data_IF_618307927707
#
_entry.id   IF_618307927707
#
_cell.length_a   1.000
_cell.length_b   1.000
_cell.length_c   1.000
_cell.angle_alpha   90.00
_cell.angle_beta   90.00
_cell.angle_gamma   90.00
#
_symmetry.space_group_name_H-M   'P 1'
#
loop_
_entity.id
_entity.type
_entity.pdbx_description
1 polymer ?
#
# COMPACT_ATOMS: atom_id res chain seq x y z
N UNK A 1 4.33 -16.30 -30.45
CA UNK A 1 3.36 -15.67 -30.44
C UNK A 1 2.71 -14.19 -29.57
N UNK A 2 3.05 -13.31 -30.49
CA UNK A 2 3.06 -12.09 -29.25
C UNK A 2 2.05 -11.48 -27.87
N UNK A 3 0.58 -12.74 -27.94
CA UNK A 3 -0.47 -12.17 -26.96
C UNK A 3 -0.32 -13.14 -25.61
N UNK A 4 0.80 -14.20 -25.49
CA UNK A 4 1.18 -14.79 -24.33
C UNK A 4 2.26 -13.83 -23.16
N UNK A 5 3.01 -13.70 -24.37
CA UNK A 5 4.22 -13.14 -24.13
C UNK A 5 3.75 -11.58 -23.13
N UNK A 6 2.87 -10.87 -24.20
CA UNK A 6 1.98 -9.76 -23.99
C UNK A 6 1.14 -9.83 -22.85
N UNK A 7 0.60 -10.92 -22.33
CA UNK A 7 -0.40 -11.18 -21.15
C UNK A 7 0.67 -11.44 -19.97
N UNK A 8 0.98 -12.07 -20.38
CA UNK A 8 2.45 -12.83 -18.99
C UNK A 8 3.05 -11.20 -18.28
N UNK A 9 3.77 -10.72 -19.15
CA UNK A 9 4.41 -9.20 -19.00
C UNK A 9 3.65 -8.34 -18.25
N UNK A 10 1.92 -8.03 -18.25
CA UNK A 10 0.87 -7.24 -18.03
C UNK A 10 0.93 -7.68 -16.91
N UNK A 11 0.61 -8.98 -16.34
CA UNK A 11 0.15 -9.47 -15.40
C UNK A 11 1.93 -9.49 -14.38
N UNK A 12 2.71 -9.49 -14.70
CA UNK A 12 4.18 -9.21 -14.02
C UNK A 12 4.02 -7.53 -13.18
N UNK A 13 4.03 -6.86 -14.51
CA UNK A 13 3.86 -5.03 -14.50
C UNK A 13 2.60 -5.28 -13.35
N UNK A 14 1.68 -5.68 -13.19
CA UNK A 14 0.23 -5.36 -12.13
C UNK A 14 0.88 -5.77 -11.02
N UNK A 15 1.84 -6.61 -10.68
CA UNK A 15 2.32 -7.06 -9.34
C UNK A 15 2.64 -6.33 -8.78
N UNK A 16 3.69 -5.85 -9.71
CA UNK A 16 4.77 -4.52 -9.06
C UNK A 16 4.38 -3.44 -9.46
N UNK A 17 3.45 -3.02 -10.09
CA UNK A 17 2.68 -1.73 -9.25
C UNK A 17 2.41 -2.27 -7.82
N UNK A 18 1.61 -3.20 -7.58
CA UNK A 18 0.60 -3.16 -6.17
C UNK A 18 1.63 -3.33 -5.37
N UNK A 19 3.00 -4.22 -5.44
CA UNK A 19 4.26 -3.94 -4.16
C UNK A 19 4.57 -2.47 -4.10
N UNK A 20 4.41 -2.00 -5.63
CA UNK A 20 5.08 -0.31 -5.17
C UNK A 20 4.34 0.22 -4.20
N UNK A 21 3.06 0.38 -4.57
CA UNK A 21 1.94 1.01 -3.89
C UNK A 21 1.84 0.58 -2.29
N UNK A 22 2.01 -1.25 -2.32
CA UNK A 22 1.94 -1.44 -0.71
C UNK A 22 3.49 -1.09 -0.06
N UNK A 23 4.63 -0.90 -0.48
CA UNK A 23 6.41 -0.07 -0.21
C UNK A 23 5.66 1.65 0.14
N UNK A 24 5.03 1.91 -0.89
CA UNK A 24 4.85 3.46 -1.18
C UNK A 24 4.30 3.73 0.12
N UNK A 25 2.93 3.48 0.02
CA UNK A 25 2.10 4.06 1.12
C UNK A 25 2.17 3.05 2.40
N UNK A 26 3.40 1.99 2.99
CA UNK A 26 3.95 1.91 4.64
C UNK A 26 4.66 2.85 4.78
N UNK A 27 5.61 3.87 4.23
CA UNK A 27 6.28 4.91 4.40
C UNK A 27 4.93 6.14 4.67
N UNK A 28 4.13 6.44 3.53
CA UNK A 28 3.45 7.29 4.07
C UNK A 28 2.42 7.43 5.28
N UNK A 29 1.99 6.14 5.52
CA UNK A 29 1.27 6.20 6.66
C UNK A 29 2.33 6.51 7.97
N UNK A 30 3.65 6.11 7.69
CA UNK A 30 4.53 6.62 9.10
C UNK A 30 4.71 8.00 9.46
N UNK A 31 4.64 8.66 8.05
CA UNK A 31 4.47 10.14 8.02
C UNK A 31 3.38 10.88 8.45
N UNK A 32 2.19 9.95 8.05
CA UNK A 32 0.53 10.29 8.48
C UNK A 32 0.98 10.77 9.98
N UNK A 33 1.21 9.66 10.35
CA UNK A 33 1.30 9.26 12.06
C UNK A 33 1.64 10.05 12.27
N UNK A 34 3.12 10.42 12.40
CA UNK A 34 3.86 11.93 12.80
C UNK A 34 3.14 13.13 12.31
N UNK A 35 2.89 13.42 11.54
CA UNK A 35 1.87 14.66 11.52
C UNK A 35 0.72 14.69 12.18
N UNK A 36 0.03 13.42 12.49
CA UNK A 36 -1.07 13.71 13.24
C UNK A 36 -0.75 13.54 14.67
N UNK A 37 0.70 14.11 15.29
CA UNK A 37 0.78 13.33 16.74
C UNK A 37 0.29 12.00 17.02
N UNK A 38 0.19 10.66 16.52
CA UNK A 38 0.11 9.51 17.04
C UNK A 38 1.65 8.88 17.34
N UNK A 39 2.86 9.35 16.49
CA UNK A 39 3.81 9.27 16.60
C UNK A 39 4.50 10.44 17.69
N UNK A 40 5.22 9.97 18.45
CA UNK A 40 6.06 11.20 19.32
C UNK A 40 7.65 11.09 19.73
N UNK A 41 7.71 10.05 19.42
CA UNK A 41 9.63 9.05 19.56
C UNK A 41 10.18 8.91 18.55
N UNK A 42 10.90 8.35 18.66
CA UNK A 42 11.92 7.14 17.62
C UNK A 42 11.74 6.01 18.04
N UNK A 43 11.56 5.86 19.33
CA UNK A 43 10.54 4.29 19.40
C UNK A 43 9.20 4.30 19.01
N UNK A 44 8.60 5.29 18.79
CA UNK A 44 7.24 4.99 18.47
C UNK A 44 7.22 4.36 17.22
N UNK A 45 7.91 5.58 16.41
CA UNK A 45 8.22 5.18 14.83
C UNK A 45 8.68 4.12 14.71
N UNK A 46 9.63 3.02 15.21
CA UNK A 46 10.31 1.95 14.88
C UNK A 46 9.18 0.60 15.44
N UNK A 47 8.41 1.03 16.45
CA UNK A 47 7.60 0.17 16.60
C UNK A 47 6.05 0.15 15.88
N UNK A 48 5.90 1.58 14.91
CA UNK A 48 5.14 1.25 13.60
C UNK A 48 5.31 0.85 12.24
N UNK A 49 6.66 0.88 12.43
CA UNK A 49 7.53 0.39 11.12
C UNK A 49 7.92 -0.76 11.49
N UNK A 50 7.78 -1.57 12.31
CA UNK A 50 8.05 -3.54 12.45
C UNK A 50 6.18 -3.78 12.18
N UNK A 51 5.45 -3.21 12.55
CA UNK A 51 4.21 -3.60 11.77
C UNK A 51 3.70 -4.00 10.58
N UNK A 52 2.83 -4.85 10.48
CA UNK A 52 1.73 -4.94 9.38
C UNK A 52 1.53 -4.02 8.66
N UNK A 53 0.89 -3.41 6.97
CA UNK A 53 0.31 -2.27 6.37
C UNK A 53 -0.81 -2.52 7.25
N UNK A 54 -1.37 -2.91 7.25
CA UNK A 54 -2.97 -2.91 7.93
C UNK A 54 -2.77 -1.98 9.32
N UNK A 55 -2.20 -2.82 10.07
CA UNK A 55 -2.03 -1.96 11.93
C UNK A 55 -1.29 -0.70 10.89
N UNK A 56 -0.16 -0.34 10.00
CA UNK A 56 0.17 1.37 9.50
C UNK A 56 -1.07 1.72 9.52
N UNK A 57 -1.96 1.78 8.31
CA UNK A 57 -3.20 1.82 7.92
C UNK A 57 -4.25 2.73 8.99
N UNK A 58 -4.51 2.03 9.66
CA UNK A 58 -5.13 1.99 11.33
C UNK A 58 -4.65 3.18 11.84
N UNK A 59 -3.29 2.84 12.01
CA UNK A 59 -2.87 4.18 12.94
C UNK A 59 -2.77 5.36 12.11
N UNK A 60 -3.27 6.03 10.73
CA UNK A 60 -3.38 6.91 10.54
C UNK A 60 -4.56 7.41 9.93
N UNK A 61 -5.58 6.26 9.65
CA UNK A 61 -6.85 6.84 8.78
C UNK A 61 -7.82 5.68 10.02
N UNK A 62 -8.61 6.74 10.63
CA UNK A 62 -10.48 6.18 10.93
C UNK A 62 -10.84 4.79 10.37
N UNK A 63 -10.70 3.40 10.85
CA UNK A 63 -11.55 3.02 9.95
C UNK A 63 -12.97 2.43 10.78
N UNK A 64 -13.41 3.73 11.74
CA UNK A 64 -14.61 3.60 12.14
C UNK A 64 -15.56 4.35 10.96
N UNK A 65 -15.02 5.38 10.37
CA UNK A 65 -15.26 5.76 8.81
C UNK A 65 -15.66 4.94 7.92
N UNK A 66 -17.16 4.83 7.70
CA UNK A 66 -17.43 3.81 6.56
C UNK A 66 -16.86 4.02 5.25
N UNK A 67 -16.69 5.37 5.12
CA UNK A 67 -16.02 5.29 3.44
C UNK A 67 -14.43 5.04 3.45
N UNK A 68 -13.67 5.55 4.69
CA UNK A 68 -12.02 4.39 5.02
C UNK A 68 -12.44 3.16 5.37
N UNK A 69 -13.29 2.35 5.64
CA UNK A 69 -13.08 1.48 5.95
C UNK A 69 -13.26 0.56 4.78
N UNK A 70 -13.98 1.04 3.79
CA UNK A 70 -14.82 0.25 2.34
C UNK A 70 -13.38 0.35 1.87
N UNK A 71 -12.00 1.23 1.59
CA UNK A 71 -11.56 0.96 0.96
C UNK A 71 -9.90 -0.19 1.64
N UNK A 72 -10.14 0.23 2.92
CA UNK A 72 -9.03 -0.83 4.21
C UNK A 72 -9.35 -2.14 4.05
N UNK A 73 -10.94 -2.63 3.64
CA UNK A 73 -11.28 -3.79 3.41
C UNK A 73 -10.93 -4.51 2.26
N UNK A 74 -11.05 -4.09 1.10
CA UNK A 74 -10.53 -4.02 -0.26
C UNK A 74 -9.10 -4.36 -0.74
N UNK A 75 -8.09 -3.37 0.24
CA UNK A 75 -6.87 -3.54 -0.14
C UNK A 75 -6.29 -4.45 0.72
N UNK A 76 -6.43 -4.82 1.98
CA UNK A 76 -6.54 -6.24 2.81
C UNK A 76 -6.86 -7.30 2.06
N UNK A 77 -7.37 -7.07 1.29
CA UNK A 77 -8.17 -8.73 0.79
C UNK A 77 -7.55 -8.67 -0.56
N UNK A 78 -6.92 -8.02 -1.06
CA UNK A 78 -5.71 -7.73 -2.40
C UNK A 78 -4.38 -8.38 -1.75
N UNK A 79 -4.17 -7.73 -0.50
CA UNK A 79 -3.33 -7.87 -0.42
C UNK A 79 -2.64 -9.55 0.22
N UNK A 80 -4.07 -10.38 0.84
CA UNK A 80 -4.11 -11.45 1.34
C UNK A 80 -3.83 -12.43 0.20
N UNK A 81 -4.53 -11.84 -1.31
CA UNK A 81 -4.63 -12.82 -2.26
C UNK A 81 -3.31 -12.73 -2.91
N UNK A 82 -2.24 -11.65 -3.04
CA UNK A 82 -1.48 -11.54 -3.81
C UNK A 82 0.21 -12.24 -2.68
N UNK A 83 -0.57 -12.75 -1.54
CA UNK A 83 0.95 -13.07 -0.62
C UNK A 83 0.38 -14.60 -0.95
N UNK A 84 -0.89 -14.87 -1.66
CA UNK A 84 -1.45 -16.64 -1.12
C UNK A 84 -0.90 -17.10 -2.47
N UNK A 85 -1.29 -16.21 -3.69
CA UNK A 85 -0.63 -16.20 -5.20
C UNK A 85 0.56 -16.53 -5.25
N UNK A 86 1.68 -15.81 -4.53
CA UNK A 86 3.18 -15.71 -4.65
C UNK A 86 3.52 -16.93 -3.51
N UNK A 87 3.22 -17.50 -2.60
CA UNK A 87 3.23 -18.21 -1.30
C UNK A 87 3.11 -19.55 -2.68
N UNK A 88 1.99 -19.61 -3.64
CA UNK A 88 1.80 -20.45 -4.40
C UNK A 88 2.76 -20.59 -5.70
N UNK A 89 4.13 -19.70 -5.65
CA UNK A 89 4.81 -19.68 -6.97
C UNK A 89 4.15 -19.21 -7.73
N UNK A 90 3.67 -18.08 -8.06
CA UNK A 90 2.86 -17.69 -8.96
C UNK A 90 2.95 -18.62 -9.83
N UNK A 91 2.84 -19.20 -10.25
CA UNK A 91 2.52 -20.43 -11.40
C UNK A 91 0.91 -20.36 -11.62
N UNK A 92 1.11 -20.26 -13.13
CA UNK A 92 -0.05 -19.81 -13.89
C UNK A 92 -1.73 -20.39 -13.36
N UNK A 93 -2.98 -20.13 -13.83
CA UNK A 93 -4.20 -19.24 -13.08
C UNK A 93 -4.35 -20.74 -12.37
N UNK A 94 -3.97 -22.07 -12.39
CA UNK A 94 -4.24 -23.24 -11.46
C UNK A 94 -3.16 -23.75 -11.02
N UNK A 95 -1.77 -23.20 -10.41
CA UNK A 95 -1.10 -23.75 -9.71
C UNK A 95 -0.58 -24.85 -10.50
N UNK A 96 -0.35 -24.90 -11.94
CA UNK A 96 -0.31 -25.95 -12.83
C UNK A 96 1.40 -26.17 -13.10
N UNK A 97 2.10 -26.75 -12.38
CA UNK A 97 3.72 -26.77 -12.38
C UNK A 97 3.76 -27.87 -13.43
N UNK A 98 2.93 -28.50 -13.87
CA UNK A 98 2.99 -29.63 -14.87
C UNK A 98 1.91 -29.74 -16.03
N UNK A 99 2.34 -29.54 -17.14
CA UNK A 99 1.26 -30.29 -18.50
C UNK A 99 1.44 -32.21 -18.87
N UNK A 100 0.42 -33.40 -18.55
CA UNK A 100 0.80 -34.44 -18.75
C UNK A 100 -0.01 -34.33 -20.03
N UNK A 101 1.09 -35.01 -21.40
CA UNK A 101 0.13 -35.51 -22.88
C UNK A 101 -0.76 -36.32 -22.37
N UNK A 102 -2.12 -36.44 -22.37
CA UNK A 102 -2.97 -38.08 -22.68
C UNK A 102 -3.44 -37.86 -23.84
N UNK A 103 -3.59 -39.00 -24.55
CA UNK A 103 -4.37 -39.11 -25.70
C UNK A 103 -5.72 -38.35 -26.18
N UNK A 104 -6.26 -37.68 -24.77
CA UNK A 104 -6.90 -36.48 -24.78
C UNK A 104 -6.80 -35.10 -24.84
N UNK A 105 -5.57 -35.12 -24.31
CA UNK A 105 -4.68 -33.65 -24.93
C UNK A 105 -3.72 -33.59 -23.75
N UNK A 106 -3.72 -32.20 -23.74
CA UNK A 106 -3.00 -31.41 -22.48
C UNK A 106 -4.16 -31.28 -21.68
N UNK A 107 -3.73 -31.84 -20.30
CA UNK A 107 -4.45 -32.16 -18.75
C UNK A 107 -3.76 -31.14 -17.94
N UNK A 108 -4.00 -30.26 -17.24
CA UNK A 108 -3.47 -29.34 -16.28
C UNK A 108 -3.26 -30.35 -14.60
N UNK A 109 -1.83 -29.89 -14.19
CA UNK A 109 -2.32 -30.80 -12.76
C UNK A 109 -1.27 -29.53 -11.49
N UNK A 110 -2.61 -29.92 -10.63
CA UNK A 110 -2.33 -29.21 -9.37
C UNK A 110 -1.26 -30.07 -8.10
N UNK A 111 -0.42 -28.88 -8.11
CA UNK A 111 0.59 -29.80 -6.94
C UNK A 111 0.66 -28.89 -5.49
N UNK A 112 -0.50 -29.41 -4.56
CA UNK A 112 -0.59 -29.16 -3.15
C UNK A 112 0.54 -29.06 -2.57
N UNK A 113 1.32 -28.22 -1.82
CA UNK A 113 2.87 -28.37 -1.04
C UNK A 113 2.05 -29.08 1.06
N UNK A 114 2.14 -30.36 0.60
CA UNK A 114 2.10 -30.94 2.25
C UNK A 114 2.49 -32.36 1.69
N UNK A 115 3.67 -32.59 2.38
CA UNK A 115 4.46 -34.11 2.61
C UNK A 115 3.38 -34.67 3.64
N UNK A 116 2.36 -35.79 3.17
CA UNK A 116 1.70 -36.53 3.51
C UNK A 116 0.29 -36.77 3.58
N UNK A 117 -0.21 -37.77 2.75
CA UNK A 117 -1.63 -37.95 2.48
C UNK A 117 -2.36 -37.09 1.33
N UNK A 118 -2.53 -38.17 0.57
CA UNK A 118 -3.37 -38.11 -0.68
C UNK A 118 -4.26 -37.36 -0.55
N UNK A 119 -4.92 -35.65 -1.34
CA UNK A 119 -5.84 -34.88 -1.60
C UNK A 119 -5.69 -33.97 -2.65
N UNK A 120 -6.13 -34.26 -3.92
CA UNK A 120 -6.43 -33.43 -4.57
C UNK A 120 -7.83 -32.43 -4.28
N UNK A 121 -7.74 -31.18 -4.19
CA UNK A 121 -9.22 -30.33 -3.92
C UNK A 121 -8.94 -29.24 -4.74
N UNK A 122 -10.67 -30.02 -4.89
CA UNK A 122 -11.17 -28.97 -5.86
C UNK A 122 -11.68 -27.06 -4.83
N UNK A 123 -10.16 -26.69 -4.79
CA UNK A 123 -10.91 -25.66 -3.94
C UNK A 123 -10.71 -24.18 -4.29
N UNK A 124 -11.69 -23.56 -5.38
CA UNK A 124 -11.87 -22.50 -5.97
C UNK A 124 -11.89 -21.67 -4.79
N UNK A 125 -10.14 -21.20 -4.16
CA UNK A 125 -10.44 -19.70 -3.24
C UNK A 125 -10.44 -18.42 -4.26
N UNK A 126 -11.08 -17.73 -4.33
CA UNK A 126 -10.36 -16.53 -5.33
C UNK A 126 -9.93 -16.06 -5.70
N UNK A 127 -9.59 -16.49 -7.16
CA UNK A 127 -8.66 -16.12 -7.80
C UNK A 127 -7.84 -15.16 -7.94
N UNK A 128 -6.78 -14.36 -7.87
CA UNK A 128 -6.23 -12.81 -7.64
C UNK A 128 -6.42 -12.65 -9.16
N UNK A 129 -7.07 -11.12 -8.96
CA UNK A 129 -7.91 -10.42 -9.96
C UNK A 129 -7.20 -9.08 -10.29
N UNK A 130 -6.08 -8.84 -11.15
CA UNK A 130 -5.36 -7.62 -11.53
C UNK A 130 -6.16 -6.73 -11.69
N UNK A 131 -7.20 -6.88 -12.35
CA UNK A 131 -7.86 -5.73 -12.89
C UNK A 131 -8.51 -4.70 -11.63
N UNK A 132 -9.14 -5.75 -10.57
CA UNK A 132 -10.18 -5.35 -9.68
C UNK A 132 -8.98 -4.79 -8.80
N UNK A 133 -7.77 -5.40 -8.32
CA UNK A 133 -6.61 -5.07 -7.41
C UNK A 133 -6.07 -3.31 -7.65
N UNK A 134 -5.98 -3.40 -9.18
CA UNK A 134 -5.21 -1.94 -9.89
C UNK A 134 -6.78 -0.97 -9.54
N UNK A 135 -8.07 -1.45 -9.79
CA UNK A 135 -9.08 -0.38 -10.17
C UNK A 135 -8.86 0.07 -8.13
N UNK A 136 -8.64 -1.02 -7.37
CA UNK A 136 -9.38 -0.77 -6.04
C UNK A 136 -7.91 0.29 -5.31
N UNK A 137 -6.57 0.41 -5.71
CA UNK A 137 -5.76 1.09 -6.12
C UNK A 137 -6.01 2.26 -6.28
N UNK A 138 -6.48 2.36 -7.07
CA UNK A 138 -6.69 3.90 -7.89
C UNK A 138 -7.93 4.42 -7.11
N UNK A 139 -8.99 4.02 -6.82
CA UNK A 139 -10.45 4.40 -6.08
C UNK A 139 -9.48 4.60 -4.72
N UNK A 140 -8.65 4.28 -4.35
CA UNK A 140 -7.82 4.33 -2.52
C UNK A 140 -6.94 5.80 -2.78
N UNK A 141 -6.12 5.83 -3.86
CA UNK A 141 -5.06 6.65 -4.29
C UNK A 141 -5.92 8.35 -4.91
N UNK A 142 -7.11 7.82 -5.32
CA UNK A 142 -7.98 9.23 -5.45
C UNK A 142 -8.75 9.54 -4.14
N UNK A 143 -9.00 8.87 -3.70
CA UNK A 143 -9.48 8.99 -2.20
C UNK A 143 -8.59 9.96 -1.30
N UNK A 144 -7.66 9.30 -1.09
CA UNK A 144 -6.66 9.63 0.23
C UNK A 144 -5.17 10.46 -0.49
N UNK A 145 -4.68 9.82 -1.45
CA UNK A 145 -3.72 10.81 -2.13
C UNK A 145 -3.50 11.90 -2.80
N UNK A 146 -5.50 12.32 -4.26
CA UNK A 146 -5.05 13.01 -4.74
C UNK A 146 -6.78 14.06 -4.64
N UNK A 147 -7.02 13.35 -3.42
CA UNK A 147 -8.63 14.16 -2.86
C UNK A 147 -8.62 15.78 -2.72
N UNK A 148 -6.76 16.27 -1.89
CA UNK A 148 -6.76 17.24 -1.24
C UNK A 148 -7.04 17.97 -0.03
N UNK A 149 -8.06 16.57 0.58
CA UNK A 149 -8.68 16.34 1.81
C UNK A 149 -8.24 16.26 3.23
N UNK A 150 -6.78 15.59 2.63
CA UNK A 150 -5.70 15.29 3.87
C UNK A 150 -5.22 16.03 4.08
N UNK A 151 -4.57 16.78 5.07
CA UNK A 151 -3.47 17.87 5.25
C UNK A 151 -2.48 17.33 5.25
N UNK A 152 -2.46 15.79 5.91
CA UNK A 152 -1.16 15.64 5.76
C UNK A 152 -0.57 15.15 4.31
N UNK A 153 -1.11 14.77 3.53
CA UNK A 153 -0.34 14.22 2.48
C UNK A 153 0.08 15.85 1.70
N UNK A 154 -0.78 16.94 1.98
CA UNK A 154 -0.11 17.87 1.34
C UNK A 154 1.37 18.14 1.45
N UNK A 155 1.12 18.04 2.98
CA UNK A 155 2.73 18.13 3.88
C UNK A 155 3.83 16.93 3.23
N UNK A 156 3.32 15.73 3.21
CA UNK A 156 4.04 14.88 2.54
C UNK A 156 4.29 14.83 0.74
N UNK A 157 3.45 15.87 0.17
CA UNK A 157 3.74 15.72 -0.83
C UNK A 157 5.19 16.84 -0.99
N UNK A 158 5.34 18.10 -0.02
CA UNK A 158 5.69 19.20 -0.31
C UNK A 158 7.24 18.78 -0.12
N UNK A 159 7.62 17.01 0.17
CA UNK A 159 9.40 17.25 0.34
C UNK A 159 10.06 17.59 1.21
N UNK A 160 9.21 18.44 2.58
CA UNK A 160 9.74 18.50 3.70
C UNK A 160 10.06 17.58 4.34
N UNK A 161 11.00 17.38 5.47
CA UNK A 161 11.16 16.33 6.19
C UNK A 161 10.15 15.92 7.33
N UNK A 162 10.22 15.23 7.83
CA UNK A 162 9.22 15.11 9.12
C UNK A 162 9.78 15.16 10.10
N UNK A 163 9.71 16.61 11.01
CA UNK A 163 10.29 16.77 12.05
C UNK A 163 9.56 16.34 13.39
N UNK A 164 9.91 15.42 14.05
CA UNK A 164 9.70 14.84 14.87
C UNK A 164 8.80 15.09 16.32
N UNK A 165 9.85 16.34 16.64
CA UNK A 165 9.51 17.35 17.83
C UNK A 165 8.09 18.42 17.21
N UNK A 166 7.73 18.72 16.36
CA UNK A 166 6.52 18.75 15.72
C UNK A 166 5.48 18.15 15.95
N UNK A 167 5.58 17.27 16.13
CA UNK A 167 4.52 16.22 16.69
C UNK A 167 3.99 16.68 18.28
N UNK A 168 5.30 16.57 19.12
CA UNK A 168 4.97 16.99 20.67
C UNK A 168 4.56 18.00 21.16
N UNK A 169 5.23 19.71 19.88
CA UNK A 169 4.83 20.63 20.87
C UNK A 169 3.43 21.62 19.95
N UNK A 170 2.70 20.56 19.71
CA UNK A 170 1.29 21.45 18.89
C UNK A 170 1.52 21.49 17.55
N UNK A 171 2.95 21.96 17.32
CA UNK A 171 2.91 22.20 15.40
C UNK A 171 1.87 21.93 14.41
N UNK A 172 2.43 20.64 14.69
CA UNK A 172 1.83 19.77 13.76
C UNK A 172 0.09 19.53 13.82
N UNK A 173 -0.11 19.85 14.75
CA UNK A 173 -1.54 19.73 15.24
C UNK A 173 -2.44 21.34 15.06
N UNK A 174 -1.37 21.82 15.07
CA UNK A 174 -2.15 23.56 14.52
C UNK A 174 -2.23 23.51 12.76
N UNK A 175 -1.11 23.06 12.54
CA UNK A 175 -1.33 23.00 10.73
C UNK A 175 -2.07 21.85 10.38
N UNK A 176 -2.63 20.96 10.66
CA UNK A 176 -3.43 19.57 10.72
C UNK A 176 -5.09 20.34 11.00
N UNK A 177 -5.30 21.62 11.35
CA UNK A 177 -6.43 22.49 11.88
C UNK A 177 -7.61 22.25 10.08
N UNK A 178 -6.80 22.68 9.35
CA UNK A 178 -7.43 22.81 7.76
C UNK A 178 -6.26 22.80 6.69
N UNK A 179 -6.75 22.47 5.47
CA UNK A 179 -6.15 22.44 4.63
C UNK A 179 -5.40 23.79 4.11
N UNK A 180 -5.77 25.13 4.33
CA UNK A 180 -5.68 25.90 4.39
C UNK A 180 -4.19 26.24 5.34
N UNK A 181 -4.41 25.83 6.85
CA UNK A 181 -3.23 25.95 7.85
C UNK A 181 -2.01 25.05 7.12
N UNK A 182 -2.59 23.38 6.51
CA UNK A 182 -1.21 22.72 6.35
C UNK A 182 -0.19 23.86 5.14
N UNK A 183 -1.42 24.36 4.32
CA UNK A 183 -0.61 24.98 3.02
C UNK A 183 0.49 26.01 3.38
N UNK A 184 -0.53 27.21 4.41
CA UNK A 184 0.35 28.35 5.02
C UNK A 184 1.64 27.72 5.65
N UNK A 185 1.85 26.78 6.52
CA UNK A 185 3.14 26.46 7.43
C UNK A 185 3.86 25.61 5.97
N UNK A 186 3.31 24.70 5.09
CA UNK A 186 4.60 24.00 4.15
C UNK A 186 5.17 25.56 3.58
N UNK A 187 4.39 26.39 3.14
CA UNK A 187 4.89 27.68 2.29
C UNK A 187 5.78 28.14 3.49
N UNK A 188 5.41 28.70 4.32
CA UNK A 188 6.30 28.97 5.75
C UNK A 188 7.67 28.35 5.74
N UNK A 189 7.79 26.90 5.99
CA UNK A 189 9.06 25.89 6.53
C UNK A 189 10.00 25.96 4.81
N UNK A 190 9.13 25.97 3.62
CA UNK A 190 10.05 25.71 2.59
C UNK A 190 10.81 27.22 2.53
N UNK A 191 10.25 28.45 2.80
CA UNK A 191 10.58 29.61 2.37
C UNK A 191 11.57 29.81 3.83
N UNK A 192 11.81 29.20 4.72
CA UNK A 192 12.88 29.16 5.86
C UNK A 192 13.90 28.37 5.44
N UNK A 193 13.69 27.68 4.82
CA UNK A 193 14.60 26.22 4.12
C UNK A 193 15.02 26.55 3.22
N UNK A 194 14.77 27.61 2.35
CA UNK A 194 15.18 28.31 1.05
C UNK A 194 16.06 29.46 1.84
N UNK A 195 15.77 29.98 3.05
CA UNK A 195 16.17 31.40 3.26
C UNK A 195 17.54 31.08 3.94
N UNK A 196 17.59 29.84 4.87
CA UNK A 196 18.81 29.39 5.56
C UNK A 196 19.81 28.43 4.24
N UNK A 197 19.32 28.22 3.02
CA UNK A 197 19.96 27.74 2.16
C UNK A 197 21.38 28.91 1.23
N UNK A 198 20.19 30.02 1.05
CA UNK A 198 20.62 31.09 0.51
C UNK A 198 21.81 31.69 1.37
N UNK A 199 22.05 31.51 2.88
CA UNK A 199 22.51 31.90 4.15
C UNK A 199 21.78 33.69 4.14
N UNK A 200 20.91 33.98 3.71
CA UNK A 200 20.21 35.06 4.21
C UNK A 200 18.99 35.39 5.66
N UNK A 201 19.95 35.41 6.53
CA UNK A 201 19.61 35.30 8.33
C UNK A 201 18.69 36.25 8.33
#
# INVERSE_FOLDING_TARGET
MPYFELKMESEWLALSAIEAFYGFTKHVFIHAAILKGHLLTGEDVANLADKDWASKFKACLDVQNNAVKLHYDRLVTIKRQIRNYMAHGAFGKNGEAFQIHSGAGAIPLLMPHQKGSSRFSMQSGTEFQEREAISAIEEFMQFYWESNDYPEVMYIKSTLPSILTYASDSTYRNAMASTNDMESFVDYLIGVHDRDGNMDW
#
